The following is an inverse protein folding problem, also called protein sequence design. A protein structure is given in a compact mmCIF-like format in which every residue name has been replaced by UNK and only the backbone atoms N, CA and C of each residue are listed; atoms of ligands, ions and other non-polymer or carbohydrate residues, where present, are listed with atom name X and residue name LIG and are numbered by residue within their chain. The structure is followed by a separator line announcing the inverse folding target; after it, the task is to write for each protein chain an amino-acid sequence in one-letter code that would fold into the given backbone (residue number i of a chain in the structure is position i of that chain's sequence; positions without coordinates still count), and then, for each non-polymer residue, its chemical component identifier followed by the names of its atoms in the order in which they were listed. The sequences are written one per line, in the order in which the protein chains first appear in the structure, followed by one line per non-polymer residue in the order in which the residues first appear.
data_IF_200373824494
#
_entry.id   IF_200373824494
#
_cell.length_a   1.000
_cell.length_b   1.000
_cell.length_c   1.000
_cell.angle_alpha   90.00
_cell.angle_beta   90.00
_cell.angle_gamma   90.00
#
_symmetry.space_group_name_H-M   'P 1'
#
loop_
_entity.id
_entity.type
_entity.pdbx_description
1 polymer ?
#
# COMPACT_ATOMS: atom_id res chain seq x y z
N UNK A 1 -19.33 18.04 7.02
CA UNK A 1 -18.54 18.63 5.87
C UNK A 1 -17.87 19.88 6.96
N UNK A 2 -18.46 20.90 7.47
CA UNK A 2 -17.77 22.00 7.91
C UNK A 2 -17.56 21.86 9.27
N UNK A 3 -18.02 21.16 10.36
CA UNK A 3 -17.81 20.80 11.93
C UNK A 3 -16.64 19.98 11.62
N UNK A 4 -16.97 18.73 10.54
CA UNK A 4 -15.55 17.59 10.66
C UNK A 4 -14.41 18.55 10.52
N UNK A 5 -14.21 19.06 9.48
CA UNK A 5 -12.60 20.25 8.78
C UNK A 5 -12.76 21.44 10.01
N UNK A 6 -13.42 21.59 10.82
CA UNK A 6 -13.09 22.47 11.95
C UNK A 6 -12.46 21.94 13.02
N UNK A 7 -13.55 20.68 13.13
CA UNK A 7 -12.46 20.12 14.22
C UNK A 7 -11.28 19.40 14.06
N UNK A 8 -10.61 19.22 13.01
CA UNK A 8 -9.51 18.70 12.55
C UNK A 8 -8.28 19.83 12.44
N UNK A 9 -8.51 20.84 12.45
CA UNK A 9 -7.93 21.86 12.26
C UNK A 9 -7.69 22.61 14.17
N UNK A 10 -8.72 22.24 14.76
CA UNK A 10 -8.78 22.69 15.95
C UNK A 10 -8.07 21.43 17.16
N UNK A 11 -7.58 20.34 16.52
CA UNK A 11 -6.90 19.32 16.61
C UNK A 11 -5.47 19.68 16.49
N UNK A 12 -5.45 20.18 15.33
CA UNK A 12 -3.68 20.31 14.67
C UNK A 12 -3.65 21.92 15.34
N UNK A 13 -4.38 22.86 15.49
CA UNK A 13 -3.86 23.30 16.65
C UNK A 13 -3.36 23.27 17.56
N UNK A 14 -4.04 22.75 18.68
CA UNK A 14 -4.08 22.17 19.98
C UNK A 14 -2.89 21.29 20.09
N UNK A 15 -2.44 19.91 18.66
CA UNK A 15 -1.23 18.98 18.80
C UNK A 15 -0.02 20.12 18.74
N UNK A 16 -0.32 21.36 17.82
CA UNK A 16 0.91 22.05 17.73
C UNK A 16 1.31 23.05 19.29
N UNK A 17 0.61 23.41 20.18
CA UNK A 17 0.88 23.89 21.27
C UNK A 17 0.72 23.26 22.11
N UNK A 18 0.43 21.70 22.59
CA UNK A 18 0.06 21.37 23.75
C UNK A 18 0.54 19.87 22.90
N UNK A 19 1.51 19.31 24.00
CA UNK A 19 2.08 17.53 23.52
C UNK A 19 2.20 17.28 24.91
N UNK A 20 0.61 17.01 25.49
CA UNK A 20 0.36 16.02 26.63
C UNK A 20 0.88 14.50 26.42
N UNK A 21 1.15 13.66 25.08
CA UNK A 21 0.95 12.72 24.83
C UNK A 21 2.18 11.43 24.61
N UNK A 22 3.46 11.48 25.01
CA UNK A 22 4.29 10.71 24.54
C UNK A 22 4.54 9.74 24.97
N UNK A 23 4.11 8.73 24.03
CA UNK A 23 4.37 7.75 24.34
C UNK A 23 5.50 6.88 23.18
N UNK A 24 5.69 5.60 23.63
CA UNK A 24 6.49 4.87 22.87
C UNK A 24 5.91 4.31 21.61
N UNK A 25 6.80 3.40 20.46
CA UNK A 25 6.20 3.46 19.22
C UNK A 25 5.53 2.18 18.92
N UNK A 26 5.79 0.95 20.09
CA UNK A 26 5.48 0.18 20.66
C UNK A 26 3.77 0.31 21.05
N UNK A 27 4.06 0.97 21.64
CA UNK A 27 2.56 1.27 22.67
C UNK A 27 1.63 1.87 21.96
N UNK A 28 1.96 2.95 20.88
CA UNK A 28 1.24 3.54 19.79
C UNK A 28 0.68 2.01 18.46
N UNK A 29 1.35 1.35 18.33
CA UNK A 29 0.84 0.14 17.83
C UNK A 29 0.08 -0.94 18.25
N UNK A 30 0.07 -0.60 19.36
CA UNK A 30 -1.01 -1.39 20.38
C UNK A 30 -2.26 -0.84 20.35
N UNK A 31 -2.01 0.44 20.12
CA UNK A 31 -3.33 1.57 20.23
C UNK A 31 -4.07 1.25 19.02
N UNK A 32 -3.17 1.45 17.80
CA UNK A 32 -3.73 1.31 16.54
C UNK A 32 -4.51 -0.09 16.54
N UNK A 33 -3.72 -1.18 16.95
CA UNK A 33 -3.89 -2.70 16.91
C UNK A 33 -5.41 -2.84 16.97
N UNK A 34 -5.64 -2.12 18.68
CA UNK A 34 -7.28 -1.95 19.26
C UNK A 34 -7.94 -1.24 18.12
N UNK A 35 -7.70 -0.16 17.60
CA UNK A 35 -8.32 0.37 16.92
C UNK A 35 -8.81 -0.09 16.53
N UNK A 36 -8.08 -0.83 15.22
CA UNK A 36 -8.15 -1.49 13.46
C UNK A 36 -9.42 -2.76 14.02
N UNK A 37 -8.95 -3.56 15.09
CA UNK A 37 -9.96 -4.44 15.40
C UNK A 37 -11.40 -3.93 15.76
N UNK A 38 -11.46 -2.93 15.97
CA UNK A 38 -12.80 -2.49 16.48
C UNK A 38 -12.93 -1.64 14.79
N UNK A 39 -12.45 -0.90 14.12
CA UNK A 39 -12.86 -0.91 13.05
C UNK A 39 -13.20 -2.01 12.10
N UNK A 40 -12.64 -3.38 11.79
CA UNK A 40 -12.56 -4.11 11.12
C UNK A 40 -13.69 -4.59 11.62
N UNK A 41 -14.47 -4.82 12.72
CA UNK A 41 -16.00 -5.38 13.00
C UNK A 41 -17.12 -4.70 12.82
N UNK A 42 -17.19 -3.28 12.73
CA UNK A 42 -18.13 -2.14 12.50
C UNK A 42 -18.43 -2.00 11.20
N UNK A 43 -19.84 -1.83 10.98
CA UNK A 43 -20.11 -1.24 9.57
C UNK A 43 -19.37 -0.13 8.97
N UNK A 44 -19.25 -0.35 7.52
CA UNK A 44 -18.11 0.52 7.02
C UNK A 44 -18.85 1.64 6.99
N UNK A 45 -20.31 1.82 6.60
CA UNK A 45 -20.76 3.36 6.81
C UNK A 45 -20.82 4.04 7.98
N UNK A 46 -20.54 3.39 9.11
CA UNK A 46 -20.92 3.88 10.51
C UNK A 46 -19.31 4.52 10.39
N UNK A 47 -18.16 4.16 10.39
CA UNK A 47 -17.33 4.74 10.62
C UNK A 47 -15.72 5.15 9.31
N UNK A 48 -15.98 4.01 8.33
CA UNK A 48 -14.93 3.87 7.48
C UNK A 48 -15.18 5.33 6.38
N UNK A 49 -16.27 5.22 5.81
CA UNK A 49 -17.20 6.47 4.85
C UNK A 49 -17.20 7.93 5.32
N UNK A 50 -17.73 7.88 7.07
CA UNK A 50 -17.44 9.50 7.19
C UNK A 50 -16.01 10.08 7.50
N UNK A 51 -15.23 8.94 7.84
CA UNK A 51 -13.53 9.29 8.13
C UNK A 51 -12.72 9.79 6.84
N UNK A 52 -13.34 8.68 5.92
CA UNK A 52 -12.55 8.67 4.03
C UNK A 52 -12.77 9.77 4.02
N UNK A 53 -14.21 9.91 3.98
CA UNK A 53 -14.43 11.77 3.22
C UNK A 53 -13.80 12.88 4.30
N UNK A 54 -13.81 12.76 5.66
CA UNK A 54 -12.98 13.62 6.12
C UNK A 54 -11.64 13.84 5.38
N UNK A 55 -11.05 12.65 5.11
CA UNK A 55 -9.38 12.27 5.15
C UNK A 55 -9.40 12.80 3.54
N UNK A 56 -10.32 12.71 2.84
CA UNK A 56 -9.48 13.63 1.76
C UNK A 56 -9.65 15.06 1.40
N UNK A 57 -9.84 15.83 2.39
CA UNK A 57 -10.15 17.16 2.15
C UNK A 57 -8.23 17.03 2.76
N UNK A 58 -7.70 16.51 4.16
CA UNK A 58 -6.68 16.40 4.01
C UNK A 58 -5.24 15.86 2.64
N UNK A 59 -5.79 15.11 2.13
CA UNK A 59 -4.95 14.71 1.03
C UNK A 59 -5.24 16.13 -0.23
N UNK A 60 -6.26 16.83 -0.69
CA UNK A 60 -6.27 17.67 -0.98
C UNK A 60 -5.55 18.89 -0.85
N UNK A 61 -5.75 19.10 0.48
CA UNK A 61 -4.86 20.39 1.34
C UNK A 61 -3.46 20.17 1.42
N UNK A 62 -3.19 18.73 1.05
CA UNK A 62 -1.77 18.09 1.40
C UNK A 62 -1.15 18.38 -0.30
N UNK A 63 -1.91 18.13 -1.00
CA UNK A 63 -1.84 17.93 -2.80
C UNK A 63 -1.26 19.39 -3.02
N UNK A 64 -2.27 20.64 -2.65
CA UNK A 64 -2.18 21.97 -3.22
C UNK A 64 -1.28 22.31 -2.32
N UNK A 65 -0.97 22.26 -0.99
CA UNK A 65 0.53 22.78 -0.53
C UNK A 65 1.65 22.52 -1.05
N UNK A 66 2.12 21.40 -1.88
CA UNK A 66 2.84 20.59 -2.36
C UNK A 66 3.06 21.44 -3.44
N UNK A 67 2.16 21.68 -4.44
CA UNK A 67 2.35 21.70 -5.89
C UNK A 67 2.81 23.11 -5.57
N UNK A 68 1.53 24.00 -4.29
CA UNK A 68 2.62 25.65 -4.33
C UNK A 68 3.98 25.65 -4.15
N UNK A 69 4.51 24.88 -3.33
CA UNK A 69 5.74 24.60 -2.50
C UNK A 69 7.15 24.67 -3.91
N UNK A 70 6.18 23.75 -4.86
CA UNK A 70 6.94 22.99 -5.90
C UNK A 70 7.30 24.10 -6.85
N UNK A 71 6.15 24.81 -7.04
CA UNK A 71 5.81 25.79 -8.21
C UNK A 71 6.22 27.49 -7.51
N UNK A 72 5.97 27.85 -6.38
CA UNK A 72 6.52 28.57 -6.24
C UNK A 72 8.31 28.83 -5.63
N UNK A 73 8.72 27.58 -5.10
CA UNK A 73 10.06 27.70 -4.85
C UNK A 73 10.92 27.66 -6.01
N UNK A 74 10.70 27.26 -7.04
CA UNK A 74 11.31 26.38 -8.23
C UNK A 74 12.92 25.89 -7.56
N UNK A 75 12.75 24.69 -6.88
CA UNK A 75 13.62 24.26 -5.89
C UNK A 75 14.58 23.56 -7.42
N UNK A 76 15.87 23.66 -7.09
CA UNK A 76 17.37 22.49 -7.89
C UNK A 76 16.84 21.47 -7.27
N UNK A 77 16.68 20.20 -8.12
CA UNK A 77 16.66 18.87 -7.29
C UNK A 77 17.74 18.21 -7.14
N UNK A 78 18.08 17.78 -6.26
CA UNK A 78 20.23 17.46 -5.83
C UNK A 78 19.83 16.06 -6.17
N UNK A 79 19.11 15.28 -6.38
CA UNK A 79 19.01 13.61 -6.94
C UNK A 79 19.78 13.59 -8.18
N UNK A 80 20.58 12.97 -8.64
CA UNK A 80 21.45 12.88 -9.82
C UNK A 80 20.52 11.76 -10.91
N UNK A 81 20.41 12.43 -12.20
CA UNK A 81 19.76 12.01 -13.21
C UNK A 81 19.73 10.87 -13.42
N UNK A 82 20.69 9.96 -12.96
CA UNK A 82 20.87 8.85 -13.08
C UNK A 82 22.05 8.11 -11.98
N UNK A 83 21.71 6.98 -11.69
CA UNK A 83 22.45 6.66 -10.12
C UNK A 83 23.17 5.18 -10.37
N UNK A 84 22.44 4.35 -10.91
CA UNK A 84 22.93 2.97 -10.61
C UNK A 84 21.79 1.93 -11.46
N UNK A 85 22.79 1.16 -12.36
CA UNK A 85 21.20 -0.21 -12.71
C UNK A 85 21.06 -1.33 -11.76
N UNK A 86 22.11 -1.14 -11.04
CA UNK A 86 22.43 -2.37 -9.77
C UNK A 86 21.93 -1.79 -8.28
N UNK A 87 21.09 -2.35 -7.63
CA UNK A 87 20.38 -1.93 -6.10
C UNK A 87 21.79 -2.53 -4.83
N UNK A 88 22.18 -1.88 -4.21
CA UNK A 88 23.25 -2.07 -3.50
C UNK A 88 22.84 -2.36 -2.03
N UNK A 89 21.80 -2.74 -2.12
CA UNK A 89 21.51 -2.92 -0.24
C UNK A 89 20.37 -2.12 0.22
N UNK A 90 20.21 -0.95 -0.67
CA UNK A 90 19.77 0.12 0.14
C UNK A 90 18.45 0.01 0.10
N UNK A 91 17.34 -1.16 -0.74
CA UNK A 91 15.91 -1.25 -0.44
C UNK A 91 15.24 -2.08 0.46
N UNK A 92 15.95 -1.29 2.03
CA UNK A 92 15.16 -1.44 2.87
C UNK A 92 15.06 -2.87 3.80
N UNK A 93 16.27 -3.91 3.08
CA UNK A 93 16.32 -4.94 3.83
C UNK A 93 17.84 -5.43 4.02
N UNK A 94 18.74 -4.44 3.71
CA UNK A 94 20.42 -4.44 3.71
C UNK A 94 20.73 -5.48 2.91
N UNK A 95 20.07 -6.26 1.83
CA UNK A 95 20.87 -7.67 0.78
C UNK A 95 20.34 -7.16 -0.38
N UNK A 96 21.17 -6.75 -0.94
CA UNK A 96 21.18 -6.30 -2.47
C UNK A 96 20.12 -6.97 -3.91
N UNK A 97 19.26 -6.69 -4.10
CA UNK A 97 18.38 -7.49 -4.71
C UNK A 97 19.42 -8.01 -6.79
N UNK A 98 20.33 -7.03 -6.45
CA UNK A 98 21.37 -7.43 -7.89
C UNK A 98 20.64 -6.25 -9.01
N UNK A 99 20.26 -6.68 -9.95
CA UNK A 99 20.14 -5.58 -11.35
C UNK A 99 18.39 -4.66 -10.77
N UNK A 100 18.66 -3.67 -11.34
CA UNK A 100 17.68 -2.74 -10.51
C UNK A 100 16.52 -3.35 -11.73
N UNK A 101 16.58 -3.80 -12.54
CA UNK A 101 15.18 -4.23 -13.42
C UNK A 101 15.19 -5.77 -12.98
N UNK A 102 14.45 -6.97 -12.86
CA UNK A 102 13.12 -6.26 -12.48
C UNK A 102 12.87 -6.26 -11.10
N UNK A 103 13.72 -6.21 -10.28
CA UNK A 103 13.85 -6.26 -8.79
C UNK A 103 13.15 -4.71 -8.29
N UNK A 104 13.30 -3.91 -8.78
CA UNK A 104 13.74 -2.71 -8.67
C UNK A 104 11.62 -1.90 -9.22
N UNK A 105 11.53 -2.57 -10.13
CA UNK A 105 10.29 -2.42 -10.63
C UNK A 105 9.60 -3.12 -10.30
N UNK A 106 9.28 -4.51 -9.86
CA UNK A 106 8.33 -4.36 -9.12
C UNK A 106 8.12 -4.11 -7.54
N UNK A 107 9.19 -3.82 -7.04
CA UNK A 107 9.31 -2.74 -5.56
C UNK A 107 8.61 -1.74 -5.80
N UNK A 108 8.64 -0.95 -6.65
CA UNK A 108 7.85 0.07 -6.59
C UNK A 108 6.55 0.58 -6.92
N UNK A 109 6.66 -0.46 -8.29
CA UNK A 109 4.45 -0.41 -8.98
C UNK A 109 4.46 -1.56 -7.70
N UNK A 110 3.69 -0.84 -6.49
CA UNK A 110 3.11 -1.31 -5.19
C UNK A 110 1.66 -1.07 -5.65
N UNK A 111 0.74 -0.63 -7.09
CA UNK A 111 -0.76 -0.51 -6.95
C UNK A 111 -1.75 -1.21 -7.18
N UNK A 112 -1.04 -2.63 -7.32
CA UNK A 112 -2.13 -3.86 -7.77
C UNK A 112 -3.19 -4.55 -6.34
N UNK A 113 -3.02 -3.88 -5.32
CA UNK A 113 -3.60 -4.21 -4.26
C UNK A 113 -5.22 -3.56 -4.60
N UNK A 114 -5.10 -2.78 -5.22
CA UNK A 114 -6.54 -2.14 -6.09
C UNK A 114 -7.30 -2.60 -6.94
N UNK A 115 -6.71 -3.62 -7.64
CA UNK A 115 -7.26 -4.66 -8.36
C UNK A 115 -7.92 -5.79 -8.12
N UNK A 116 -7.52 -6.55 -7.19
CA UNK A 116 -8.31 -7.76 -6.50
C UNK A 116 -8.75 -7.57 -4.87
N UNK A 117 -8.17 -7.11 -4.01
CA UNK A 117 -8.16 -6.43 -2.82
C UNK A 117 -9.03 -5.62 -2.81
N UNK A 118 -8.68 -4.49 -3.06
CA UNK A 118 -9.82 -3.07 -2.32
C UNK A 118 -10.85 -3.39 -3.40
N UNK A 119 -10.68 -3.83 -4.49
CA UNK A 119 -12.32 -3.62 -5.67
C UNK A 119 -13.06 -4.14 -4.83
N UNK A 120 -12.86 -5.05 -4.14
CA UNK A 120 -14.27 -6.27 -3.40
C UNK A 120 -15.35 -5.10 -2.69
N UNK A 121 -14.28 -4.34 -1.79
CA UNK A 121 -14.88 -3.48 -1.29
C UNK A 121 -15.90 -2.23 -1.80
N UNK A 122 -14.94 -1.85 -3.07
CA UNK A 122 -14.66 -0.18 -3.41
C UNK A 122 -16.44 -0.27 -4.13
N UNK A 123 -16.57 -1.69 -4.90
CA UNK A 123 -17.14 -2.50 -5.88
C UNK A 123 -18.74 -2.26 -5.50
N UNK A 124 -19.15 -2.38 -3.77
CA UNK A 124 -20.26 -2.59 -3.35
C UNK A 124 -20.65 -1.34 -2.96
N UNK A 125 -19.80 -0.16 -2.99
CA UNK A 125 -20.12 1.06 -2.58
C UNK A 125 -20.48 2.23 -3.63
N UNK A 126 -20.61 1.52 -4.87
CA UNK A 126 -20.54 2.49 -6.19
C UNK A 126 -22.11 2.24 -6.09
N UNK A 127 -22.89 3.66 -6.47
CA UNK A 127 -24.27 3.51 -6.82
C UNK A 127 -24.74 3.87 -8.13
N UNK A 128 -23.80 3.88 -9.03
CA UNK A 128 -24.31 3.75 -10.37
C UNK A 128 -22.87 3.04 -11.01
N UNK A 129 -22.58 2.00 -12.32
CA UNK A 129 -22.18 2.02 -12.85
C UNK A 129 -21.28 2.26 -13.73
N UNK A 130 -21.58 3.76 -13.91
CA UNK A 130 -21.04 5.09 -14.63
C UNK A 130 -19.95 5.19 -14.08
N UNK A 131 -19.97 5.19 -12.72
CA UNK A 131 -19.18 6.23 -11.88
C UNK A 131 -17.60 5.28 -11.17
N UNK A 132 -17.47 3.90 -11.80
CA UNK A 132 -16.74 3.31 -11.79
C UNK A 132 -15.49 3.92 -12.33
N UNK A 133 -15.67 3.77 -13.65
CA UNK A 133 -14.54 4.70 -14.59
C UNK A 133 -13.85 5.69 -13.92
N UNK A 134 -14.57 6.69 -13.99
CA UNK A 134 -14.21 8.26 -12.66
C UNK A 134 -13.64 8.01 -11.56
N UNK A 135 -14.13 6.75 -10.91
CA UNK A 135 -13.40 6.80 -9.60
C UNK A 135 -12.02 6.12 -9.58
N UNK A 136 -12.11 4.90 -10.30
CA UNK A 136 -10.91 4.13 -10.04
C UNK A 136 -10.08 4.77 -11.06
N UNK A 137 -10.08 5.01 -12.07
CA UNK A 137 -9.11 5.95 -13.02
C UNK A 137 -8.77 7.02 -12.40
N UNK A 138 -9.66 8.06 -12.55
CA UNK A 138 -9.34 9.14 -11.41
C UNK A 138 -8.31 9.36 -10.99
N UNK A 139 -8.97 8.31 -9.52
CA UNK A 139 -7.87 8.05 -8.62
C UNK A 139 -6.99 7.34 -8.45
N UNK A 140 -6.47 6.63 -9.76
CA UNK A 140 -5.19 6.55 -10.12
C UNK A 140 -4.37 7.78 -11.03
N UNK A 141 -4.80 8.36 -11.15
CA UNK A 141 -4.50 9.93 -11.90
C UNK A 141 -3.90 10.37 -10.70
N UNK A 142 -4.72 10.56 -9.90
CA UNK A 142 -4.37 11.62 -8.62
C UNK A 142 -3.18 11.14 -7.75
N UNK A 143 -3.02 9.57 -7.85
CA UNK A 143 -2.20 9.12 -7.29
C UNK A 143 -0.75 9.35 -8.04
N UNK A 144 -0.79 9.46 -9.42
CA UNK A 144 0.09 9.44 -10.40
C UNK A 144 0.77 11.08 -9.97
N UNK A 145 0.03 11.84 -9.73
CA UNK A 145 0.49 13.09 -9.75
C UNK A 145 0.82 13.53 -7.98
N UNK A 146 0.43 12.58 -6.72
CA UNK A 146 1.04 12.45 -5.49
C UNK A 146 2.49 11.40 -5.80
N UNK A 147 2.71 10.51 -6.82
CA UNK A 147 3.90 9.91 -6.68
C UNK A 147 4.88 10.73 -7.54
N UNK A 148 4.88 11.85 -8.39
CA UNK A 148 5.57 12.76 -8.80
C UNK A 148 5.76 14.12 -7.87
N UNK A 149 5.40 14.55 -6.97
CA UNK A 149 5.19 15.28 -6.03
C UNK A 149 6.03 14.11 -4.93
N UNK A 150 5.87 13.28 -4.53
CA UNK A 150 7.02 12.81 -4.01
C UNK A 150 8.35 12.83 -4.71
N UNK A 151 8.55 12.10 -5.20
CA UNK A 151 10.13 12.44 -6.22
C UNK A 151 10.55 13.83 -5.96
N UNK A 152 9.81 14.93 -6.48
CA UNK A 152 10.39 15.82 -6.08
C UNK A 152 11.05 16.39 -4.82
N UNK A 153 9.91 16.04 -3.64
CA UNK A 153 10.11 15.97 -2.57
C UNK A 153 11.85 15.45 -1.96
N UNK A 154 11.99 13.67 -2.52
CA UNK A 154 12.91 13.04 -1.94
C UNK A 154 13.96 13.57 -2.98
N UNK A 155 13.90 13.90 -4.19
CA UNK A 155 14.66 14.77 -4.99
C UNK A 155 15.76 15.58 -4.38
N UNK A 156 14.26 16.89 -3.70
CA UNK A 156 15.02 18.03 -3.25
C UNK A 156 16.18 18.27 -2.06
N UNK A 157 15.74 17.10 -1.55
CA UNK A 157 16.58 16.55 0.13
C UNK A 157 17.26 15.31 0.06
N UNK A 158 17.72 15.30 -1.17
CA UNK A 158 18.34 14.01 -1.83
C UNK A 158 19.72 13.70 -0.70
N UNK A 159 20.42 14.67 -0.92
CA UNK A 159 21.70 15.16 -0.05
C UNK A 159 21.50 14.69 1.67
N UNK A 160 20.37 15.00 2.13
CA UNK A 160 20.01 14.53 3.59
C UNK A 160 19.72 12.97 3.80
N UNK A 161 18.92 12.76 2.63
CA UNK A 161 18.26 11.05 2.79
C UNK A 161 19.16 10.13 3.05
N UNK A 162 20.36 10.42 2.17
CA UNK A 162 21.25 8.88 1.99
C UNK A 162 22.61 9.91 2.67
N UNK A 163 23.65 9.36 3.20
CA UNK A 163 23.45 8.57 4.40
C UNK A 163 23.52 8.35 5.94
N UNK A 164 22.44 8.31 6.51
CA UNK A 164 22.33 8.50 8.00
C UNK A 164 21.41 9.59 8.04
N UNK A 165 20.98 9.79 7.47
CA UNK A 165 20.04 11.39 7.54
C UNK A 165 18.40 10.88 7.96
N UNK A 166 17.67 11.66 7.36
CA UNK A 166 16.09 11.42 7.72
C UNK A 166 15.87 10.07 6.81
N UNK A 167 15.26 8.90 8.12
CA UNK A 167 15.17 7.57 7.57
C UNK A 167 13.80 6.76 7.18
N UNK A 168 13.00 7.94 7.78
CA UNK A 168 11.51 7.42 7.31
C UNK A 168 10.72 8.44 6.22
N UNK A 169 9.96 7.29 5.10
CA UNK A 169 9.41 7.67 3.75
C UNK A 169 8.67 9.24 4.38
N UNK A 170 7.76 8.96 5.04
CA UNK A 170 7.07 10.29 5.65
C UNK A 170 7.47 11.40 6.09
N UNK A 171 8.88 11.35 6.81
CA UNK A 171 9.69 12.21 7.05
C UNK A 171 10.09 12.81 6.16
N UNK A 172 10.85 12.25 5.16
CA UNK A 172 11.52 12.39 4.11
C UNK A 172 10.67 13.33 3.02
N UNK A 173 9.18 12.85 2.53
CA UNK A 173 8.26 13.63 2.21
C UNK A 173 7.60 14.53 2.63
N UNK A 174 8.05 14.66 4.00
CA UNK A 174 6.85 16.13 4.80
C UNK A 174 7.92 17.18 4.81
N UNK A 175 9.55 16.80 5.08
CA UNK A 175 10.58 17.78 4.89
C UNK A 175 10.95 18.04 3.58
N UNK A 176 10.55 17.41 2.73
CA UNK A 176 11.49 18.52 1.41
C UNK A 176 10.16 19.47 1.13
N UNK A 177 8.31 19.06 1.21
CA UNK A 177 7.51 19.73 0.54
C UNK A 177 7.95 21.03 1.42
N UNK A 178 7.51 20.78 3.12
CA UNK A 178 7.72 21.92 4.02
C UNK A 178 8.97 23.22 3.83
N UNK A 179 10.41 22.84 3.61
CA UNK A 179 11.68 23.33 3.34
C UNK A 179 11.28 24.20 1.44
N UNK A 180 10.60 23.43 0.58
CA UNK A 180 10.37 23.86 -0.46
C UNK A 180 9.22 25.03 0.19
N UNK A 181 8.39 25.21 0.83
CA UNK A 181 7.39 26.06 0.89
C UNK A 181 7.89 27.32 2.01
N UNK A 182 9.14 27.12 2.64
CA UNK A 182 9.60 28.00 3.38
C UNK A 182 10.38 29.12 3.01
N UNK A 183 10.62 28.43 1.25
CA UNK A 183 11.35 29.64 0.76
C UNK A 183 11.16 30.30 0.08
N UNK A 184 9.42 30.48 -0.21
CA UNK A 184 8.36 31.16 -0.12
C UNK A 184 7.96 32.17 0.40
N UNK A 185 8.39 33.78 0.39
CA UNK A 185 8.55 34.66 1.52
C UNK A 185 7.57 34.56 2.68
N UNK A 186 5.85 34.71 1.75
CA UNK A 186 4.76 34.75 2.95
C UNK A 186 4.40 33.44 3.62
N UNK A 187 5.38 32.23 3.52
CA UNK A 187 5.04 30.98 3.91
C UNK A 187 6.45 30.41 4.87
N UNK A 188 7.57 31.64 4.75
CA UNK A 188 8.65 31.15 5.44
C UNK A 188 8.65 30.90 6.79
N UNK A 189 7.41 31.81 7.74
CA UNK A 189 7.36 30.97 9.12
C UNK A 189 6.23 29.99 9.24
N UNK A 190 5.97 29.34 8.44
CA UNK A 190 5.08 28.54 8.15
C UNK A 190 5.42 26.71 8.78
N UNK A 191 6.89 26.59 7.96
CA UNK A 191 7.22 25.37 8.07
C UNK A 191 7.38 24.27 9.06
N UNK A 192 6.93 24.61 10.19
CA UNK A 192 6.64 23.82 10.87
C UNK A 192 5.40 23.09 10.75
N UNK A 193 4.37 23.63 10.71
CA UNK A 193 2.97 24.10 10.69
C UNK A 193 2.56 23.16 9.19
N UNK A 194 3.22 23.36 8.33
CA UNK A 194 3.27 22.36 7.39
C UNK A 194 3.61 21.43 7.44
N UNK A 195 4.86 21.07 7.92
CA UNK A 195 5.64 19.95 8.05
C UNK A 195 4.28 18.64 9.04
N UNK A 196 3.88 19.27 10.03
CA UNK A 196 2.76 18.48 10.62
C UNK A 196 1.76 18.35 10.49
N UNK A 197 1.42 19.69 9.46
CA UNK A 197 0.14 19.00 8.54
C UNK A 197 0.22 18.06 7.45
N UNK A 198 1.45 17.76 6.61
CA UNK A 198 1.81 16.47 6.10
C UNK A 198 1.87 15.21 6.72
N UNK A 199 2.37 15.54 7.80
CA UNK A 199 2.35 14.00 8.46
C UNK A 199 1.33 13.72 8.93
N UNK A 200 0.44 14.63 9.71
CA UNK A 200 -1.04 14.12 10.10
C UNK A 200 -1.79 13.26 8.68
N UNK A 201 -1.91 14.27 7.16
CA UNK A 201 -2.33 13.64 6.62
C UNK A 201 -1.77 12.39 6.21
N UNK A 202 -0.23 11.72 5.96
CA UNK A 202 -0.13 11.12 5.38
C UNK A 202 0.13 9.64 6.18
N UNK A 203 -0.45 9.66 7.74
CA UNK A 203 -0.79 9.07 8.90
C UNK A 203 -2.53 8.71 8.76
N UNK A 204 -3.18 9.61 8.38
CA UNK A 204 -4.53 9.60 7.77
C UNK A 204 -4.68 8.86 6.55
N UNK A 205 -4.11 8.75 5.66
CA UNK A 205 -4.02 7.73 4.80
C UNK A 205 -3.71 6.11 5.04
N UNK A 206 -2.65 6.30 5.56
CA UNK A 206 -1.93 4.62 6.32
C UNK A 206 -3.11 4.55 7.16
N UNK A 207 -3.44 4.75 8.13
CA UNK A 207 -4.89 4.35 8.80
C UNK A 207 -5.82 4.10 8.00
N UNK A 208 -6.45 4.90 6.95
CA UNK A 208 -7.72 4.31 6.29
C UNK A 208 -7.20 3.29 5.27
N UNK A 209 -5.96 2.79 4.81
CA UNK A 209 -5.70 1.60 4.11
C UNK A 209 -5.25 0.54 5.25
N UNK A 210 -4.90 0.96 5.88
CA UNK A 210 -4.84 -0.17 7.66
C UNK A 210 -6.27 -0.77 7.55
N UNK A 211 -6.85 -0.01 8.30
CA UNK A 211 -8.32 -0.34 8.72
C UNK A 211 -9.26 -1.44 7.03
N UNK A 212 -9.08 -1.17 5.90
CA UNK A 212 -9.88 -1.50 4.71
C UNK A 212 -9.26 -2.93 4.87
N UNK A 213 -7.48 -2.82 4.52
CA UNK A 213 -6.96 -3.99 4.51
C UNK A 213 -7.18 -4.89 5.67
N UNK A 214 -7.28 -4.77 7.10
CA UNK A 214 -7.63 -5.46 8.01
C UNK A 214 -9.02 -6.12 8.17
N UNK A 215 -9.78 -5.23 7.48
CA UNK A 215 -11.03 -5.90 6.79
C UNK A 215 -11.20 -7.10 6.11
N UNK A 216 -10.16 -6.76 4.59
CA UNK A 216 -10.04 -7.70 3.75
C UNK A 216 -9.38 -9.02 3.93
N UNK A 217 -8.21 -8.60 5.12
CA UNK A 217 -7.23 -9.62 5.35
C UNK A 217 -8.53 -10.49 6.52
N UNK A 218 -9.54 -10.13 7.48
CA UNK A 218 -10.72 -11.25 8.09
C UNK A 218 -11.21 -11.99 6.97
N UNK A 219 -11.55 -11.19 5.96
CA UNK A 219 -12.45 -11.77 5.00
C UNK A 219 -11.94 -12.80 4.40
N UNK A 220 -10.78 -12.66 3.54
CA UNK A 220 -10.00 -13.79 3.24
C UNK A 220 -9.78 -14.96 3.98
N UNK A 221 -9.34 -14.77 5.42
CA UNK A 221 -9.09 -15.55 6.78
C UNK A 221 -10.71 -16.50 6.83
N UNK A 222 -10.98 -15.93 7.08
CA UNK A 222 -12.69 -16.52 6.82
C UNK A 222 -13.08 -17.62 5.45
N UNK A 223 -13.32 -16.77 4.17
CA UNK A 223 -13.45 -17.10 3.23
C UNK A 223 -12.60 -18.75 2.68
N UNK A 224 -11.30 -18.72 3.61
CA UNK A 224 -10.50 -19.52 2.96
C UNK A 224 -11.30 -21.07 4.01
N UNK A 225 -11.80 -21.13 5.07
CA UNK A 225 -12.60 -22.04 5.46
C UNK A 225 -13.64 -22.17 5.24
N UNK A 226 -14.71 -21.08 4.19
CA UNK A 226 -15.52 -22.20 3.60
C UNK A 226 -15.82 -22.36 2.60
N UNK A 227 -17.33 -23.57 2.06
CA UNK A 227 -16.80 -23.37 0.83
C UNK A 227 -17.87 -22.13 0.12
N UNK A 228 -17.82 -22.53 -1.25
CA UNK A 228 -18.54 -21.45 -2.20
C UNK A 228 -19.82 -21.62 -1.85
N UNK A 229 -19.97 -20.48 -1.73
CA UNK A 229 -21.90 -20.29 -1.04
C UNK A 229 -22.38 -20.32 0.73
N UNK A 230 -21.44 -20.55 1.29
CA UNK A 230 -21.29 -21.12 2.47
C UNK A 230 -21.14 -19.94 3.62
N UNK A 231 -22.04 -19.53 4.56
CA UNK A 231 -21.68 -18.44 5.54
C UNK A 231 -21.31 -19.21 6.67
N UNK A 232 -20.26 -17.90 7.53
CA UNK A 232 -20.11 -18.39 8.81
C UNK A 232 -21.23 -18.85 10.09
N UNK A 233 -22.53 -18.29 9.45
CA UNK A 233 -23.47 -18.76 10.34
C UNK A 233 -23.70 -20.36 10.08
N UNK A 234 -23.81 -20.95 9.07
CA UNK A 234 -23.88 -22.54 8.82
C UNK A 234 -22.54 -23.37 9.05
N UNK A 235 -21.91 -22.90 9.51
CA UNK A 235 -20.30 -23.60 9.73
C UNK A 235 -20.81 -23.82 11.26
N UNK A 236 -20.06 -24.98 11.59
CA UNK A 236 -20.13 -25.73 12.80
C UNK A 236 -18.77 -26.17 13.13
N UNK A 237 -18.99 -26.56 14.69
CA UNK A 237 -17.62 -27.21 15.13
C UNK A 237 -16.54 -26.26 14.97
N UNK A 238 -15.73 -26.36 14.78
CA UNK A 238 -13.46 -26.05 15.08
C UNK A 238 -14.09 -24.62 13.58
N UNK A 239 -14.76 -24.88 12.70
CA UNK A 239 -14.66 -24.05 11.20
C UNK A 239 -15.78 -22.78 11.34
N UNK A 240 -16.98 -22.90 12.74
CA UNK A 240 -17.33 -22.20 12.83
C UNK A 240 -16.71 -21.51 13.85
N UNK A 241 -15.69 -21.43 14.93
CA UNK A 241 -14.72 -20.42 15.31
C UNK A 241 -13.72 -19.86 14.76
N UNK A 242 -13.24 -20.46 13.71
CA UNK A 242 -12.36 -19.89 12.93
C UNK A 242 -12.60 -18.91 12.02
N UNK A 243 -14.21 -19.02 11.52
CA UNK A 243 -14.88 -18.33 10.63
C UNK A 243 -15.95 -17.16 11.53
N UNK A 244 -15.62 -17.19 12.61
CA UNK A 244 -16.22 -15.91 13.46
C UNK A 244 -15.57 -14.76 13.38
N UNK A 245 -15.90 -13.64 12.88
CA UNK A 245 -15.93 -12.26 12.72
C UNK A 245 -14.81 -12.04 13.59
N UNK A 246 -15.23 -12.00 15.19
CA UNK A 246 -14.43 -11.36 15.96
C UNK A 246 -12.78 -12.03 16.36
N UNK A 247 -12.68 -13.69 16.42
CA UNK A 247 -12.12 -14.56 16.36
C UNK A 247 -10.89 -14.14 14.80
N UNK A 248 -11.93 -13.99 14.05
CA UNK A 248 -10.78 -14.10 12.77
C UNK A 248 -10.31 -11.98 12.53
N UNK A 249 -11.31 -11.57 12.96
CA UNK A 249 -10.02 -10.36 13.15
C UNK A 249 -9.02 -10.22 14.29
N UNK A 250 -9.03 -10.89 15.32
CA UNK A 250 -8.17 -11.26 16.40
C UNK A 250 -6.55 -11.71 16.32
N UNK A 251 -7.16 -12.78 15.31
CA UNK A 251 -5.80 -13.22 14.05
C UNK A 251 -5.16 -12.44 13.75
N UNK A 252 -5.89 -12.03 12.74
CA UNK A 252 -5.67 -11.22 11.47
C UNK A 252 -4.77 -9.44 12.33
N UNK A 253 -5.38 -8.78 13.03
CA UNK A 253 -4.72 -8.07 14.18
C UNK A 253 -3.28 -8.31 14.81
N UNK A 254 -3.39 -9.88 15.20
CA UNK A 254 -2.44 -10.04 16.21
C UNK A 254 -1.21 -10.48 14.87
N UNK A 255 -0.82 -10.90 14.08
CA UNK A 255 -0.41 -11.42 13.14
C UNK A 255 0.42 -9.95 12.59
N UNK A 256 -0.52 -9.09 12.26
CA UNK A 256 -0.17 -7.57 11.91
C UNK A 256 0.58 -6.41 12.99
N UNK A 257 0.30 -6.81 14.01
CA UNK A 257 1.05 -6.40 14.93
C UNK A 257 2.54 -6.64 15.16
N UNK A 258 2.36 -8.35 15.42
CA UNK A 258 3.61 -9.13 15.03
C UNK A 258 4.26 -8.82 14.34
N UNK A 259 3.73 -8.66 12.81
CA UNK A 259 4.39 -8.18 11.55
C UNK A 259 5.05 -6.33 11.93
N UNK A 260 4.64 -5.35 11.98
CA UNK A 260 4.64 -4.58 12.12
C UNK A 260 5.81 -4.32 13.13
N UNK A 261 5.58 -4.82 14.24
CA UNK A 261 6.93 -4.72 15.43
C UNK A 261 8.55 -5.28 14.89
N UNK A 262 8.42 -6.00 13.93
CA UNK A 262 9.44 -6.23 13.10
C UNK A 262 10.32 -4.97 12.46
N UNK A 263 9.47 -4.07 11.97
CA UNK A 263 9.85 -3.34 11.10
C UNK A 263 9.21 -3.65 9.56
N UNK A 264 8.57 -2.64 8.88
CA UNK A 264 7.86 -3.07 7.66
C UNK A 264 9.78 -3.09 6.63
N UNK A 265 10.77 -2.51 6.87
CA UNK A 265 11.81 -2.80 5.93
C UNK A 265 12.46 -4.16 5.17
N UNK A 266 11.79 -5.30 6.68
CA UNK A 266 12.35 -6.52 6.06
C UNK A 266 11.37 -7.00 5.50
N UNK A 267 10.19 -6.82 5.29
CA UNK A 267 9.22 -7.73 4.39
C UNK A 267 8.92 -6.68 3.00
N UNK A 268 9.44 -5.42 3.11
CA UNK A 268 9.11 -4.71 1.97
C UNK A 268 8.87 -5.06 0.34
N UNK A 269 10.79 -5.72 0.36
CA UNK A 269 11.06 -6.40 -1.13
C UNK A 269 9.17 -7.49 -1.13
N UNK A 270 9.46 -8.52 -0.69
CA UNK A 270 8.42 -9.65 -0.71
C UNK A 270 7.13 -9.16 -1.00
N UNK A 271 6.35 -7.71 0.27
CA UNK A 271 5.11 -6.94 -0.25
C UNK A 271 5.15 -6.44 -1.78
N UNK A 272 6.20 -5.57 -2.29
CA UNK A 272 6.22 -5.70 -3.58
C UNK A 272 6.03 -7.04 -4.88
N UNK A 273 6.43 -7.58 -4.39
CA UNK A 273 6.67 -8.67 -5.29
C UNK A 273 5.45 -9.50 -5.17
N UNK A 274 4.73 -9.76 -3.98
CA UNK A 274 3.30 -9.98 -3.60
C UNK A 274 2.27 -9.30 -4.46
N UNK A 275 2.46 -7.82 -4.29
CA UNK A 275 1.38 -6.84 -4.81
C UNK A 275 1.56 -7.12 -6.43
N UNK A 276 2.45 -7.06 -7.03
CA UNK A 276 2.72 -7.37 -8.65
C UNK A 276 2.32 -8.92 -9.38
N UNK A 277 1.94 -9.87 -8.41
CA UNK A 277 1.44 -10.82 -8.53
C UNK A 277 0.13 -10.84 -8.68
N UNK A 278 -0.32 -10.07 -7.85
CA UNK A 278 -1.74 -9.90 -7.74
C UNK A 278 -2.29 -9.01 -8.87
N UNK A 279 -1.13 -8.26 -9.69
CA UNK A 279 -1.51 -7.11 -10.78
C UNK A 279 -2.36 -8.51 -12.00
N UNK A 280 -0.94 -9.40 -12.16
CA UNK A 280 -0.76 -10.55 -12.84
C UNK A 280 -2.32 -11.41 -12.61
N UNK A 281 -2.72 -11.94 -11.46
CA UNK A 281 -3.71 -12.95 -11.35
C UNK A 281 -5.08 -11.73 -11.93
N UNK A 282 -5.14 -10.54 -10.86
CA UNK A 282 -6.14 -9.16 -11.99
C UNK A 282 -6.32 -9.32 -13.42
N UNK A 283 -5.51 -9.12 -13.93
CA UNK A 283 -5.30 -9.10 -15.47
C UNK A 283 -6.08 -10.77 -16.11
N UNK A 284 -5.71 -11.48 -14.98
CA UNK A 284 -6.31 -13.10 -15.87
C UNK A 284 -7.40 -13.03 -15.45
N UNK A 285 -7.92 -12.72 -13.86
CA UNK A 285 -9.54 -13.07 -13.95
C UNK A 285 -10.54 -12.23 -14.75
N UNK A 286 -10.20 -11.25 -15.41
CA UNK A 286 -10.43 -10.31 -15.76
C UNK A 286 -10.44 -10.50 -17.48
N UNK A 287 -9.33 -11.20 -17.55
CA UNK A 287 -9.16 -12.13 -19.37
C UNK A 287 -10.07 -12.73 -19.61
N UNK A 288 -10.02 -13.29 -18.15
CA UNK A 288 -10.96 -15.19 -18.54
C UNK A 288 -12.18 -14.63 -18.14
N UNK A 289 -12.77 -13.45 -17.53
CA UNK A 289 -14.24 -12.77 -17.58
C UNK A 289 -14.94 -12.74 -18.77
N UNK A 290 -13.81 -11.86 -19.48
CA UNK A 290 -14.23 -11.22 -20.95
C UNK A 290 -14.24 -12.67 -21.95
N UNK A 291 -13.45 -13.56 -21.68
CA UNK A 291 -13.54 -14.92 -22.57
C UNK A 291 -14.81 -15.43 -22.40
N UNK A 292 -15.33 -15.72 -21.09
CA UNK A 292 -16.54 -16.51 -20.72
C UNK A 292 -18.03 -15.25 -21.52
N UNK A 293 -17.63 -13.77 -21.42
CA UNK A 293 -18.55 -13.00 -21.88
C UNK A 293 -18.81 -12.90 -23.14
N UNK A 294 -17.67 -13.27 -24.23
CA UNK A 294 -16.94 -13.30 -25.36
C UNK A 294 -16.84 -11.95 -26.01
N UNK A 295 -16.44 -11.23 -25.36
CA UNK A 295 -15.57 -10.35 -25.92
C UNK A 295 -14.26 -10.30 -25.86
N UNK A 296 -12.91 -9.30 -26.82
CA UNK A 296 -12.17 -9.48 -26.78
C UNK A 296 -11.08 -9.18 -25.75
N UNK A 297 -10.20 -10.49 -25.63
CA UNK A 297 -9.43 -10.22 -24.21
C UNK A 297 -7.70 -10.07 -24.31
N UNK A 298 -7.95 -9.96 -25.84
CA UNK A 298 -6.64 -10.19 -26.44
C UNK A 298 -5.43 -9.22 -25.57
N UNK A 299 -5.92 -8.02 -25.37
CA UNK A 299 -5.30 -7.03 -24.68
C UNK A 299 -4.34 -6.90 -23.77
N UNK A 300 -5.57 -7.55 -22.82
CA UNK A 300 -4.84 -7.97 -21.18
C UNK A 300 -3.85 -8.90 -21.17
N UNK A 301 -3.90 -10.30 -21.98
CA UNK A 301 -2.73 -11.59 -22.25
C UNK A 301 -1.25 -10.72 -22.33
N UNK A 302 -1.22 -9.77 -23.07
CA UNK A 302 0.59 -9.12 -23.14
C UNK A 302 0.74 -8.47 -21.64
N UNK A 303 -0.12 -7.65 -21.40
CA UNK A 303 0.57 -7.29 -19.84
C UNK A 303 0.47 -8.40 -18.89
N UNK A 304 -0.41 -9.07 -18.81
CA UNK A 304 -0.81 -10.20 -17.83
C UNK A 304 0.74 -11.18 -17.84
N UNK A 305 0.87 -11.51 -18.91
CA UNK A 305 2.38 -12.38 -19.29
C UNK A 305 3.26 -11.92 -18.72
N UNK A 306 3.38 -10.60 -19.37
CA UNK A 306 4.91 -9.46 -19.01
C UNK A 306 4.82 -9.60 -17.15
N UNK A 307 3.82 -9.02 -16.34
CA UNK A 307 3.87 -8.75 -15.28
C UNK A 307 4.16 -10.53 -14.81
N UNK A 308 3.55 -11.40 -15.16
CA UNK A 308 3.65 -12.58 -14.80
C UNK A 308 5.31 -12.95 -15.03
N UNK A 309 5.79 -12.73 -16.05
CA UNK A 309 7.20 -13.47 -16.32
C UNK A 309 8.01 -12.33 -14.89
N UNK A 310 8.24 -11.04 -15.03
CA UNK A 310 9.04 -10.23 -14.45
C UNK A 310 8.68 -10.55 -12.56
N UNK A 311 7.59 -10.69 -11.88
CA UNK A 311 7.53 -11.23 -11.04
C UNK A 311 8.24 -12.41 -10.22
N UNK A 312 7.95 -13.30 -11.52
CA UNK A 312 8.92 -14.48 -11.25
C UNK A 312 10.30 -14.20 -10.97
N UNK A 313 10.38 -13.64 -11.50
CA UNK A 313 12.11 -13.52 -12.26
C UNK A 313 12.51 -12.53 -10.94
N UNK A 314 11.63 -11.67 -10.45
CA UNK A 314 12.47 -10.77 -9.18
C UNK A 314 12.19 -11.67 -7.82
N UNK A 315 11.08 -12.21 -8.09
CA UNK A 315 10.95 -13.26 -6.56
C UNK A 315 11.91 -14.35 -6.57
N UNK A 316 12.55 -15.08 -7.77
CA UNK A 316 13.71 -15.88 -7.91
C UNK A 316 15.23 -14.68 -7.33
N UNK A 317 14.99 -14.19 -7.92
CA UNK A 317 16.01 -12.78 -7.54
C UNK A 317 16.74 -12.52 -5.85
N UNK A 318 15.37 -12.35 -5.65
CA UNK A 318 14.85 -11.83 -4.28
C UNK A 318 15.61 -13.19 -2.85
N UNK A 319 15.16 -14.34 -3.50
CA UNK A 319 15.15 -16.11 -2.51
C UNK A 319 16.72 -15.89 -3.09
N UNK A 320 17.34 -15.74 -4.35
CA UNK A 320 18.74 -16.24 -4.79
C UNK A 320 19.42 -14.95 -3.59
N UNK A 321 19.11 -13.64 -3.52
CA UNK A 321 20.05 -13.12 -2.83
C UNK A 321 19.74 -13.21 -0.87
N UNK A 322 18.81 -13.58 -0.77
CA UNK A 322 18.35 -13.91 0.52
C UNK A 322 19.15 -14.99 0.78
N UNK A 323 18.97 -16.34 0.11
CA UNK A 323 20.07 -17.34 0.35
C UNK A 323 21.39 -17.36 0.37
N UNK A 324 21.73 -16.63 -0.91
CA UNK A 324 23.65 -16.46 -0.63
C UNK A 324 24.02 -15.28 0.56
N UNK A 325 23.53 -14.36 0.25
CA UNK A 325 23.46 -13.35 1.46
C UNK A 325 22.66 -12.96 2.48
N UNK A 326 22.56 -14.64 3.15
CA UNK A 326 21.35 -14.70 4.54
C UNK A 326 22.86 -13.87 5.26
N UNK A 327 22.09 -12.98 6.21
CA UNK A 327 22.64 -12.05 7.34
C UNK A 327 21.66 -12.34 8.49
N UNK A 328 20.14 -12.68 8.73
CA UNK A 328 19.18 -13.07 10.05
C UNK A 328 18.71 -14.33 9.33
N UNK A 329 17.98 -14.41 10.27
CA UNK A 329 16.66 -15.15 10.31
C UNK A 329 15.09 -14.69 9.01
N UNK A 330 15.31 -13.95 8.80
CA UNK A 330 14.83 -12.80 7.84
C UNK A 330 14.67 -13.23 6.86
N UNK A 331 16.21 -13.19 6.35
CA UNK A 331 16.61 -13.57 5.37
C UNK A 331 16.24 -15.03 4.25
N UNK A 332 15.94 -15.97 5.71
CA UNK A 332 15.47 -17.22 5.18
C UNK A 332 14.31 -17.42 5.42
N UNK A 333 13.17 -16.27 5.91
CA UNK A 333 12.21 -16.35 5.78
C UNK A 333 11.73 -15.48 4.71
N UNK A 334 11.90 -14.42 4.29
CA UNK A 334 11.78 -14.44 3.46
C UNK A 334 12.17 -15.26 1.76
N UNK A 335 13.02 -16.11 1.99
CA UNK A 335 13.40 -17.16 0.98
C UNK A 335 12.39 -17.90 0.42
N UNK A 336 12.33 -18.38 2.03
CA UNK A 336 11.00 -19.34 2.31
C UNK A 336 9.48 -19.27 1.22
N UNK A 337 8.95 -17.92 1.85
CA UNK A 337 7.77 -17.22 1.47
C UNK A 337 7.93 -16.86 -0.20
N UNK A 338 9.22 -16.29 -0.40
CA UNK A 338 9.42 -15.95 -2.03
C UNK A 338 9.42 -17.65 -2.73
N UNK A 339 9.44 -18.67 -2.46
CA UNK A 339 9.23 -20.03 -3.03
C UNK A 339 8.19 -20.50 -3.21
N UNK A 340 7.55 -20.43 -1.92
CA UNK A 340 5.75 -20.60 -2.00
C UNK A 340 4.73 -19.74 -2.93
N UNK A 341 5.35 -18.05 -2.91
CA UNK A 341 4.61 -17.46 -3.76
C UNK A 341 5.54 -17.17 -5.00
N UNK A 342 6.54 -18.41 -5.47
CA UNK A 342 7.13 -18.94 -6.71
C UNK A 342 5.86 -20.49 -7.37
N UNK A 343 6.10 -21.09 -6.58
CA UNK A 343 5.12 -22.37 -6.45
C UNK A 343 3.52 -22.20 -6.61
N UNK A 344 3.11 -20.65 -5.84
CA UNK A 344 1.70 -20.29 -6.19
C UNK A 344 1.54 -19.98 -7.46
N UNK A 345 2.40 -18.91 -8.24
CA UNK A 345 2.54 -18.29 -9.27
C UNK A 345 2.41 -19.42 -10.71
N UNK A 346 2.91 -20.27 -10.79
CA UNK A 346 3.27 -21.25 -11.51
C UNK A 346 1.59 -22.39 -11.45
N UNK A 347 1.11 -22.31 -10.40
CA UNK A 347 0.25 -23.20 -10.62
C UNK A 347 -1.12 -22.60 -11.10
N UNK A 348 -1.09 -21.38 -10.50
CA UNK A 348 -1.74 -20.07 -11.18
C UNK A 348 -2.07 -19.99 -12.44
N UNK A 349 -0.58 -19.57 -13.20
CA UNK A 349 -0.40 -20.03 -14.67
C UNK A 349 -0.91 -20.34 -15.04
N UNK A 350 -0.57 -22.13 -15.02
CA UNK A 350 -0.90 -23.27 -15.44
C UNK A 350 -2.49 -23.19 -15.53
N UNK A 351 -3.22 -22.99 -14.38
CA UNK A 351 -4.94 -23.41 -14.63
C UNK A 351 -5.37 -21.64 -15.72
N UNK A 352 -4.93 -20.68 -15.18
CA UNK A 352 -5.11 -19.67 -16.14
C UNK A 352 -4.94 -20.09 -17.78
N UNK A 353 -3.65 -20.15 -18.02
CA UNK A 353 -3.60 -21.00 -19.79
C UNK A 353 -4.61 -22.00 -19.99
N UNK A 354 -5.36 -22.96 -18.82
CA UNK A 354 -6.13 -23.53 -19.05
C UNK A 354 -7.60 -22.99 -18.95
N UNK A 355 -7.76 -22.24 -18.29
CA UNK A 355 -9.17 -21.35 -18.65
C UNK A 355 -8.86 -20.10 -19.79
N UNK A 356 -8.19 -19.65 -20.10
CA UNK A 356 -8.30 -18.36 -21.22
C UNK A 356 -8.08 -19.65 -22.76
N UNK A 357 -7.31 -20.47 -22.78
CA UNK A 357 -7.06 -21.35 -24.43
C UNK A 357 -7.96 -22.53 -24.30
N UNK A 358 -8.76 -23.06 -23.05
CA UNK A 358 -9.49 -24.15 -23.57
C UNK A 358 -10.54 -23.69 -24.62
N UNK A 359 -10.51 -24.43 -25.61
CA UNK A 359 -11.68 -24.34 -26.58
C UNK A 359 -12.76 -24.81 -25.88
N UNK A 360 -13.98 -23.45 -25.77
CA UNK A 360 -15.45 -24.16 -26.12
C UNK A 360 -15.57 -24.96 -26.79
N UNK A 361 -15.61 -26.31 -25.82
CA UNK A 361 -16.30 -27.64 -26.65
C UNK A 361 -17.93 -27.46 -26.75
#
# INVERSE_FOLDING_TARGET
TVIGVAVIIACMAIGLNWHPLYLSGDTWMIIVGIYIAIASVTPVWILLQPRDYLSSFLLYGMMIVAVIGIFGAHPTIDIPAFTSFVDKGTVGSGVSLGTMFPALFVTIACGAIHSLVASGTTSKQLDKEKDALPIAYGGMLIECVLAIISVCAVGYIWSEYVPGGIVTPTAVFATGISRMCAKIPFLAGAESVIYSLLILAVSAFCLTSLDTATRLARYMFQEFWLAPGETYKDATGIKRVLTDPYFATIITVVLGIALGMTGYAKIWALFGASNQLLAALGLLAVAAWLGKVGKNNKMLIFPMAFMLIVTVISLLQTIYANVTNAVDMWSWIRAIIGSLLVLLSLVLAKEGCQTLFKKKA
#
